data_IF_381694167073
#
_entry.id   IF_381694167073
#
_cell.length_a   1.000
_cell.length_b   1.000
_cell.length_c   1.000
_cell.angle_alpha   90.00
_cell.angle_beta   90.00
_cell.angle_gamma   90.00
#
_symmetry.space_group_name_H-M   'P 1'
#
loop_
_entity.id
_entity.type
_entity.pdbx_description
1 polymer ?
#
# COMPACT_ATOMS: atom_id res chain seq x y z
N UNK A 1 10.78 -6.08 -14.50
CA UNK A 1 9.97 -4.61 -14.31
C UNK A 1 9.26 -5.49 -12.88
N UNK A 2 9.47 -4.73 -11.75
CA UNK A 2 9.10 -5.20 -10.28
C UNK A 2 7.49 -4.58 -10.67
N UNK A 3 6.82 -6.27 -9.74
CA UNK A 3 5.67 -6.56 -10.30
C UNK A 3 5.14 -6.01 -9.03
N UNK A 4 4.78 -4.49 -8.96
CA UNK A 4 3.95 -3.47 -7.56
C UNK A 4 3.09 -4.85 -7.37
N UNK A 5 2.63 -5.08 -5.72
CA UNK A 5 1.49 -5.56 -5.53
C UNK A 5 1.15 -4.69 -4.39
N UNK A 6 -0.08 -5.09 -3.77
CA UNK A 6 -0.50 -4.45 -2.87
C UNK A 6 -0.69 -5.81 -1.54
N UNK A 7 0.05 -4.93 -0.53
CA UNK A 7 -0.20 -5.85 0.17
C UNK A 7 -1.22 -5.88 2.06
N UNK A 8 -2.42 -6.60 2.04
CA UNK A 8 -3.21 -6.49 2.87
C UNK A 8 -2.45 -6.93 4.49
N UNK A 9 -2.31 -5.46 4.94
CA UNK A 9 -1.80 -6.08 6.48
C UNK A 9 -2.94 -6.10 7.75
N UNK A 10 -3.34 -5.56 7.44
CA UNK A 10 -4.81 -5.68 8.62
C UNK A 10 -5.99 -5.56 8.25
N UNK A 11 -6.76 -6.23 8.70
CA UNK A 11 -8.53 -6.83 8.83
C UNK A 11 -9.15 -6.32 10.39
N UNK A 12 -10.59 -6.56 10.02
CA UNK A 12 -11.30 -5.86 10.81
C UNK A 12 -12.72 -7.04 11.06
N UNK A 13 -12.26 -8.11 11.82
CA UNK A 13 -13.00 -9.00 11.30
C UNK A 13 -12.52 -9.50 9.82
N UNK A 14 -12.81 -10.21 9.04
CA UNK A 14 -13.04 -10.53 7.74
C UNK A 14 -12.71 -9.07 6.45
N UNK A 15 -13.26 -7.91 7.18
CA UNK A 15 -13.08 -6.98 6.37
C UNK A 15 -11.73 -6.44 6.16
N UNK A 16 -11.10 -6.29 4.93
CA UNK A 16 -9.78 -5.67 4.67
C UNK A 16 -9.68 -4.54 5.09
N UNK A 17 -8.86 -3.99 5.90
CA UNK A 17 -9.05 -2.37 6.85
C UNK A 17 -7.24 -1.57 5.90
N UNK A 18 -6.14 -2.35 6.24
CA UNK A 18 -5.24 -1.48 5.91
C UNK A 18 -4.49 -2.61 5.04
N UNK A 19 -3.97 -1.56 4.02
CA UNK A 19 -3.05 -2.27 2.87
C UNK A 19 -1.43 -1.62 2.33
N UNK A 20 -0.57 -2.31 1.58
CA UNK A 20 0.46 -1.16 1.12
C UNK A 20 0.74 -1.38 -0.03
N UNK A 21 1.36 -0.47 -0.83
CA UNK A 21 2.24 -0.96 -1.97
C UNK A 21 3.39 -1.28 -1.53
N UNK A 22 3.84 -2.26 -1.79
CA UNK A 22 5.61 -3.32 -1.84
C UNK A 22 6.64 -2.56 -1.92
N UNK A 23 6.55 -1.82 -3.26
CA UNK A 23 7.49 -1.11 -3.82
C UNK A 23 8.01 0.37 -3.07
N UNK A 24 6.63 0.76 -2.98
CA UNK A 24 6.57 2.43 -2.56
C UNK A 24 6.66 2.81 -1.25
N UNK A 25 5.67 2.12 -0.41
CA UNK A 25 5.14 1.62 0.80
C UNK A 25 3.86 2.38 1.33
N UNK A 26 3.65 3.38 -0.15
CA UNK A 26 1.83 3.90 0.31
C UNK A 26 0.62 3.03 1.17
N UNK A 27 0.47 3.57 1.72
CA UNK A 27 -0.34 3.11 2.77
C UNK A 27 -1.64 3.65 2.18
N UNK A 28 -2.73 2.62 1.75
CA UNK A 28 -4.43 2.26 1.60
C UNK A 28 -4.91 1.80 2.56
N UNK A 29 -6.23 2.83 3.23
CA UNK A 29 -6.84 2.34 3.76
C UNK A 29 -7.97 2.50 3.62
N UNK A 30 -8.88 1.85 4.14
CA UNK A 30 -10.77 1.15 3.64
C UNK A 30 -11.30 2.36 4.30
N UNK A 31 -12.27 2.85 3.80
CA UNK A 31 -13.20 3.54 3.75
C UNK A 31 -14.28 3.32 4.99
N UNK A 32 -14.49 3.87 5.86
CA UNK A 32 -15.28 3.89 6.91
C UNK A 32 -16.62 3.15 6.84
N UNK A 33 -17.21 3.49 5.56
CA UNK A 33 -18.44 3.33 5.00
C UNK A 33 -18.56 1.73 3.79
N UNK A 34 -16.94 1.73 3.84
CA UNK A 34 -16.69 -0.18 3.18
C UNK A 34 -16.34 -0.95 4.36
N UNK A 35 -16.08 -0.54 5.51
CA UNK A 35 -15.60 -1.56 6.55
C UNK A 35 -16.94 -2.55 6.98
N UNK A 36 -17.83 -2.35 6.49
CA UNK A 36 -19.16 -3.90 6.43
C UNK A 36 -19.50 -4.47 5.80
N UNK A 37 -18.77 -4.29 4.22
CA UNK A 37 -18.71 -4.49 3.52
C UNK A 37 -16.99 -5.16 2.75
N UNK A 38 -16.94 -6.61 2.87
CA UNK A 38 -15.51 -6.80 2.73
C UNK A 38 -15.13 -6.59 1.51
N UNK A 39 -16.08 -7.37 0.48
CA UNK A 39 -15.96 -7.09 -1.12
C UNK A 39 -15.81 -5.53 -1.75
N UNK A 40 -16.47 -4.55 -1.00
CA UNK A 40 -16.50 -3.62 -1.26
C UNK A 40 -14.87 -2.88 -1.16
N UNK A 41 -14.29 -3.19 0.42
CA UNK A 41 -13.42 -2.79 0.84
C UNK A 41 -12.25 -3.14 0.05
N UNK A 42 -12.42 -4.86 -0.12
CA UNK A 42 -11.15 -4.95 -0.95
C UNK A 42 -11.40 -4.28 -3.10
N UNK A 43 -12.60 -4.44 -3.51
CA UNK A 43 -12.31 -3.39 -4.41
C UNK A 43 -12.04 -2.14 -4.37
N UNK A 44 -12.18 -1.74 -3.11
CA UNK A 44 -11.58 0.08 -3.00
C UNK A 44 -10.09 0.42 -2.91
N UNK A 45 -9.69 -1.03 -2.55
CA UNK A 45 -7.98 -0.97 -1.91
C UNK A 45 -7.33 -1.09 -3.59
N UNK A 46 -8.10 -2.11 -3.93
CA UNK A 46 -7.56 -2.52 -5.62
C UNK A 46 -7.66 -1.26 -6.36
N UNK A 47 -8.67 -0.91 -6.53
CA UNK A 47 -9.00 0.51 -7.49
C UNK A 47 -8.08 1.69 -6.87
N UNK A 48 -7.79 2.06 -5.41
CA UNK A 48 -7.10 2.66 -5.29
C UNK A 48 -5.12 2.16 -5.57
N UNK A 49 -4.76 1.24 -5.38
CA UNK A 49 -3.76 1.06 -5.74
C UNK A 49 -3.60 0.53 -7.25
N UNK A 50 -4.51 0.70 -7.65
CA UNK A 50 -4.52 0.90 -9.54
C UNK A 50 -4.59 1.95 -9.82
N UNK A 51 -5.31 3.17 -9.51
CA UNK A 51 -4.74 4.72 -9.38
C UNK A 51 -3.79 5.45 -9.19
N UNK A 52 -2.71 4.74 -7.93
CA UNK A 52 -1.87 4.97 -7.09
C UNK A 52 -0.50 5.20 -8.17
N UNK A 53 0.28 6.32 -8.59
CA UNK A 53 1.18 6.94 -8.99
C UNK A 53 2.67 6.09 -8.28
N UNK A 54 2.90 4.59 -8.65
CA UNK A 54 4.07 4.11 -7.62
C UNK A 54 5.51 5.09 -7.68
N UNK A 55 5.70 6.05 -6.95
CA UNK A 55 7.53 6.75 -7.17
C UNK A 55 7.84 5.73 -5.72
N UNK A 56 8.75 4.63 -6.13
CA UNK A 56 9.60 4.59 -5.30
C UNK A 56 10.62 5.82 -5.11
N UNK A 57 10.72 6.06 -3.88
CA UNK A 57 11.51 7.37 -3.59
C UNK A 57 13.17 6.83 -3.89
N UNK A 58 13.15 7.67 -5.30
CA UNK A 58 14.64 7.60 -5.26
C UNK A 58 15.30 8.31 -4.52
N UNK A 59 16.27 7.46 -3.98
CA UNK A 59 17.11 8.00 -2.84
C UNK A 59 17.57 7.61 -1.53
N UNK A 60 16.26 6.28 -0.95
CA UNK A 60 16.50 5.41 0.66
C UNK A 60 17.61 4.63 0.53
N UNK A 61 18.50 4.07 -0.49
CA UNK A 61 19.54 3.67 -0.33
C UNK A 61 21.27 4.39 -0.07
N UNK A 62 20.78 5.14 -0.96
CA UNK A 62 22.44 6.38 -1.57
C UNK A 62 23.03 6.93 -0.01
N UNK A 63 21.89 7.73 0.66
CA UNK A 63 22.25 8.58 1.75
C UNK A 63 22.77 7.83 3.08
N UNK A 64 22.64 6.50 3.17
CA UNK A 64 23.21 5.64 4.50
C UNK A 64 24.60 5.12 3.62
N UNK A 65 25.18 5.37 2.72
CA UNK A 65 26.06 4.89 2.38
C UNK A 65 27.78 6.13 2.50
N UNK A 66 27.19 7.27 2.24
CA UNK A 66 27.79 8.54 2.12
C UNK A 66 28.80 8.78 3.61
N UNK A 67 27.71 8.40 4.77
CA UNK A 67 28.58 8.80 6.11
C UNK A 67 29.30 7.38 6.51
N UNK A 68 29.93 6.62 5.96
CA UNK A 68 30.66 5.62 6.24
C UNK A 68 32.39 6.45 5.52
N UNK A 69 33.37 7.38 5.79
CA UNK A 69 34.01 7.66 5.59
C UNK A 69 35.09 7.60 6.47
#
# INVERSE_FOLDING_TARGET
MAERNLQIVRFIGDTPSVAYCDVCRLTFRTRQEFLLDSEKARQQLTQDFEKHECKPEPGAVDEALTRIR
#
